data_IF_358763186217
#
_entry.id   IF_358763186217
#
_cell.length_a   1.000
_cell.length_b   1.000
_cell.length_c   1.000
_cell.angle_alpha   90.00
_cell.angle_beta   90.00
_cell.angle_gamma   90.00
#
_symmetry.space_group_name_H-M   'P 1'
#
loop_
_entity.id
_entity.type
_entity.pdbx_description
1 polymer ?
#
# COMPACT_ATOMS: atom_id res chain seq x y z
N UNK A 1 4.88 0.54 -14.37
CA UNK A 1 4.48 0.86 -15.23
C UNK A 1 3.36 -0.79 -14.80
N UNK A 2 2.67 -0.95 -14.69
CA UNK A 2 1.22 -1.56 -14.36
C UNK A 2 0.52 -2.05 -15.99
N UNK A 3 0.78 -2.97 -16.17
CA UNK A 3 0.34 -3.16 -17.71
C UNK A 3 -1.06 -3.95 -17.86
N UNK A 4 -1.60 -3.74 -18.59
CA UNK A 4 -2.82 -5.29 -18.56
C UNK A 4 -2.65 -6.55 -18.62
N UNK A 5 -1.38 -7.02 -19.10
CA UNK A 5 -0.91 -8.13 -19.44
C UNK A 5 -0.24 -8.88 -17.78
N UNK A 6 -0.11 -7.72 -16.76
CA UNK A 6 0.21 -7.73 -15.12
C UNK A 6 -0.53 -8.30 -14.93
N UNK A 7 -1.25 -9.39 -14.63
CA UNK A 7 -2.33 -10.62 -14.33
C UNK A 7 -1.65 -10.83 -12.58
N UNK A 8 -0.52 -10.28 -12.18
CA UNK A 8 0.13 -10.34 -10.84
C UNK A 8 0.20 -9.33 -10.40
N UNK A 9 -0.20 -8.34 -10.93
CA UNK A 9 -0.11 -6.62 -9.95
C UNK A 9 -1.55 -7.00 -9.03
N UNK A 10 -1.27 -6.26 -7.61
CA UNK A 10 -1.95 -6.20 -6.80
C UNK A 10 -2.28 -5.06 -6.29
N UNK A 11 -3.84 -4.57 -6.43
CA UNK A 11 -4.13 -3.28 -5.33
C UNK A 11 -4.17 -3.78 -4.20
N UNK A 12 -3.87 -3.22 -3.38
CA UNK A 12 -3.44 -3.03 -1.83
C UNK A 12 -4.22 -1.48 -1.19
N UNK A 13 -5.48 -1.98 -0.35
CA UNK A 13 -5.98 -0.81 0.11
C UNK A 13 -5.96 -0.92 1.88
N UNK A 14 -5.35 0.29 2.55
CA UNK A 14 -4.91 0.10 3.63
C UNK A 14 -5.87 0.97 4.36
N UNK A 15 -7.03 0.77 4.92
CA UNK A 15 -7.95 1.01 5.87
C UNK A 15 -7.15 2.24 6.84
N UNK A 16 -7.97 3.39 7.24
CA UNK A 16 -7.34 4.20 8.25
C UNK A 16 -8.35 3.97 9.09
N UNK A 17 -7.80 3.91 10.32
CA UNK A 17 -8.81 3.91 11.61
C UNK A 17 -8.80 5.32 12.45
N UNK A 18 -9.54 5.65 13.45
CA UNK A 18 -9.92 6.69 14.07
C UNK A 18 -9.27 6.47 15.70
N UNK A 19 -9.38 7.02 16.18
CA UNK A 19 -8.80 7.20 17.61
C UNK A 19 -8.86 6.13 18.10
N UNK A 20 -10.33 5.30 17.91
CA UNK A 20 -10.87 4.21 19.12
C UNK A 20 -10.33 2.85 18.08
N UNK A 21 -9.50 3.40 17.34
CA UNK A 21 -9.27 2.13 16.48
C UNK A 21 -10.11 1.58 15.27
N UNK A 22 -11.73 2.37 15.07
CA UNK A 22 -12.43 1.98 14.32
C UNK A 22 -12.33 2.46 13.07
N UNK A 23 -12.58 1.78 11.91
CA UNK A 23 -12.01 1.53 10.54
C UNK A 23 -13.50 3.03 10.23
N UNK A 24 -13.14 4.33 9.40
CA UNK A 24 -13.15 5.43 9.33
C UNK A 24 -14.01 5.25 7.92
N UNK A 25 -13.67 4.00 7.01
CA UNK A 25 -14.78 4.43 5.91
C UNK A 25 -13.45 4.52 4.45
N UNK A 26 -12.10 5.81 5.17
CA UNK A 26 -11.01 6.20 4.19
C UNK A 26 -10.24 5.17 4.16
N UNK A 27 -9.89 4.95 2.90
CA UNK A 27 -8.41 3.68 2.58
C UNK A 27 -7.23 5.14 1.78
N UNK A 28 -5.84 4.14 1.77
CA UNK A 28 -4.85 4.61 0.92
C UNK A 28 -4.87 3.14 0.45
N UNK A 29 -5.03 3.58 -0.98
CA UNK A 29 -4.22 2.88 -2.03
C UNK A 29 -2.87 2.81 -2.31
N UNK A 30 -2.28 1.43 -2.35
CA UNK A 30 -1.19 1.15 -3.15
C UNK A 30 -1.24 0.14 -4.23
N UNK A 31 -0.59 0.26 -5.03
CA UNK A 31 -0.47 -0.46 -6.57
C UNK A 31 0.59 -1.30 -6.60
N UNK A 32 1.07 -2.73 -6.70
CA UNK A 32 2.38 -3.24 -6.56
C UNK A 32 2.16 -3.80 -7.97
N UNK A 33 3.58 -3.88 -8.90
CA UNK A 33 3.46 -4.58 -10.11
C UNK A 33 3.96 -5.91 -9.36
N UNK A 34 2.86 -6.89 -10.61
CA UNK A 34 3.83 -8.42 -10.44
C UNK A 34 5.70 -8.76 -10.80
N UNK A 35 6.05 -7.87 -10.97
CA UNK A 35 7.70 -8.19 -11.34
C UNK A 35 8.65 -7.56 -9.92
N UNK A 36 7.98 -6.69 -8.93
CA UNK A 36 8.38 -6.24 -7.78
C UNK A 36 7.83 -7.40 -6.83
N UNK A 37 6.62 -8.12 -7.06
CA UNK A 37 6.08 -9.32 -5.91
C UNK A 37 6.97 -10.55 -6.39
N UNK A 38 7.81 -11.05 -7.70
CA UNK A 38 8.51 -12.02 -8.33
C UNK A 38 9.78 -11.87 -7.58
N UNK A 39 10.18 -10.36 -7.42
CA UNK A 39 11.28 -10.46 -7.03
C UNK A 39 11.34 -10.87 -5.28
N UNK A 40 10.63 -10.48 -5.02
CA UNK A 40 10.79 -10.77 -3.19
C UNK A 40 10.68 -9.44 -2.67
N UNK A 41 11.07 -8.24 -3.46
CA UNK A 41 11.18 -6.86 -3.08
C UNK A 41 9.95 -6.24 -2.59
N UNK A 42 8.95 -6.95 -2.73
CA UNK A 42 7.16 -6.27 -2.11
C UNK A 42 6.92 -5.61 -0.94
N UNK A 43 7.76 -6.48 0.09
CA UNK A 43 7.33 -5.66 1.93
C UNK A 43 8.16 -4.97 1.70
N UNK A 44 10.02 -4.84 1.47
CA UNK A 44 10.83 -3.44 1.50
C UNK A 44 9.71 -2.24 0.61
N UNK A 45 9.39 -2.54 -0.38
CA UNK A 45 8.47 -1.25 -1.03
C UNK A 45 7.54 -1.06 -0.28
N UNK A 46 6.28 -2.12 0.03
CA UNK A 46 5.59 -1.81 1.09
C UNK A 46 6.25 -0.76 1.69
N UNK A 47 6.52 -1.21 2.76
CA UNK A 47 7.17 -0.67 4.05
C UNK A 47 7.80 0.88 3.45
N UNK A 48 8.61 1.02 2.63
CA UNK A 48 8.72 2.02 2.20
C UNK A 48 7.96 3.53 1.46
N UNK A 49 7.07 2.65 1.12
CA UNK A 49 5.76 3.19 0.23
C UNK A 49 4.88 4.11 1.90
N UNK A 50 4.85 3.01 2.70
CA UNK A 50 3.99 3.59 4.32
C UNK A 50 4.92 4.32 5.14
N UNK A 51 6.12 4.47 5.25
CA UNK A 51 6.73 5.18 5.57
C UNK A 51 6.64 6.75 5.15
N UNK A 52 6.12 6.66 4.29
CA UNK A 52 6.38 8.31 3.66
C UNK A 52 4.81 8.33 3.74
N UNK A 53 4.17 7.72 3.61
CA UNK A 53 2.57 8.05 3.79
C UNK A 53 2.27 8.59 5.42
N UNK A 54 2.86 7.51 6.81
CA UNK A 54 2.55 7.79 7.97
C UNK A 54 3.00 9.22 7.82
N UNK A 55 4.16 10.01 7.60
CA UNK A 55 4.60 11.12 7.70
C UNK A 55 3.48 12.24 7.33
N UNK A 56 2.70 11.61 6.05
CA UNK A 56 1.92 12.91 5.18
C UNK A 56 0.38 12.64 6.21
N UNK A 57 0.43 11.30 7.13
CA UNK A 57 -0.93 11.10 7.77
C UNK A 57 -0.94 11.51 9.09
N UNK A 58 0.35 12.23 9.58
CA UNK A 58 0.40 12.89 10.98
C UNK A 58 0.16 11.47 11.95
N UNK A 59 0.39 10.25 11.74
CA UNK A 59 0.62 9.37 12.68
C UNK A 59 1.74 8.86 13.22
N UNK A 60 2.07 10.15 14.08
CA UNK A 60 3.05 10.33 14.90
C UNK A 60 3.70 10.80 15.74
#
# INVERSE_FOLDING_TARGET
MITSKDHASVQLNIGHLDADGIYTGQFTTFALCGFVRAQGDADSGVDRLWQKKKVEAKQI
#
